data_IF_073888299144
#
_entry.id   IF_073888299144
#
_cell.length_a   1.000
_cell.length_b   1.000
_cell.length_c   1.000
_cell.angle_alpha   90.00
_cell.angle_beta   90.00
_cell.angle_gamma   90.00
#
_symmetry.space_group_name_H-M   'P 1'
#
loop_
_entity.id
_entity.type
_entity.pdbx_description
1 polymer ?
#
# COMPACT_ATOMS: atom_id res chain seq x y z
N UNK A 1 -2.47 4.17 30.29
CA UNK A 1 -2.07 3.53 29.26
C UNK A 1 -2.70 2.43 28.79
N UNK A 2 -3.53 3.21 27.35
CA UNK A 2 -4.66 2.65 26.45
C UNK A 2 -4.59 1.16 26.42
N UNK A 3 -5.93 0.75 26.25
CA UNK A 3 -6.37 -0.80 25.85
C UNK A 3 -6.02 -0.85 24.75
N UNK A 4 -5.08 -0.32 24.00
CA UNK A 4 -4.43 -0.67 22.84
C UNK A 4 -5.53 -2.41 22.27
N UNK A 5 -6.86 -2.47 21.23
CA UNK A 5 -7.00 -4.17 21.19
C UNK A 5 -5.84 -4.40 20.15
N UNK A 6 -4.97 -5.74 21.04
CA UNK A 6 -3.94 -6.33 19.55
C UNK A 6 -4.90 -7.64 19.72
N UNK A 7 -4.75 -7.43 17.81
CA UNK A 7 -5.40 -7.94 17.14
C UNK A 7 -3.96 -8.62 16.31
N UNK A 8 -3.86 -9.78 16.58
CA UNK A 8 -2.20 -10.39 16.18
C UNK A 8 -1.92 -10.13 14.36
N UNK A 9 -1.19 -9.69 14.18
CA UNK A 9 -0.96 -9.84 13.00
C UNK A 9 -1.58 -8.78 12.36
N UNK A 10 -2.46 -7.87 12.91
CA UNK A 10 -3.26 -6.67 11.98
C UNK A 10 -2.67 -5.49 12.67
N UNK A 11 -2.30 -4.71 11.63
CA UNK A 11 -1.52 -3.40 12.25
C UNK A 11 -2.54 -2.31 11.77
N UNK A 12 -3.34 -2.10 13.42
CA UNK A 12 -4.15 -0.75 13.22
C UNK A 12 -3.45 0.55 12.36
N UNK A 13 -4.39 1.38 11.96
CA UNK A 13 -3.96 2.47 11.88
C UNK A 13 -4.17 3.95 12.56
N UNK A 14 -3.67 3.58 13.90
CA UNK A 14 -3.74 4.49 15.14
C UNK A 14 -2.50 6.08 14.54
N UNK A 15 -2.88 7.09 15.76
CA UNK A 15 -1.95 8.15 15.31
C UNK A 15 -0.56 7.97 14.82
N UNK A 16 0.55 7.19 15.78
CA UNK A 16 1.86 7.00 15.48
C UNK A 16 1.97 5.91 13.93
N UNK A 17 1.36 4.87 13.60
CA UNK A 17 1.26 4.87 12.29
C UNK A 17 0.56 5.69 10.76
N UNK A 18 -0.03 6.45 11.27
CA UNK A 18 -0.73 7.47 10.71
C UNK A 18 0.38 8.29 10.48
N UNK A 19 1.11 8.83 11.09
CA UNK A 19 2.52 10.20 10.86
C UNK A 19 3.55 9.06 10.19
N UNK A 20 3.59 7.83 10.62
CA UNK A 20 4.93 7.00 10.38
C UNK A 20 5.13 7.22 8.57
N UNK A 21 3.26 6.90 8.10
CA UNK A 21 3.09 6.58 6.67
C UNK A 21 2.66 7.96 5.71
N UNK A 22 2.96 8.95 6.55
CA UNK A 22 2.57 10.34 6.23
C UNK A 22 2.71 10.65 4.69
N UNK A 23 3.61 10.14 4.37
CA UNK A 23 4.65 10.65 3.49
C UNK A 23 3.63 9.64 2.03
N UNK A 24 3.86 8.48 2.41
CA UNK A 24 3.43 7.51 1.38
C UNK A 24 2.29 7.42 0.85
N UNK A 25 1.09 7.89 2.01
CA UNK A 25 -0.32 7.63 1.94
C UNK A 25 -0.67 8.96 1.05
N UNK A 26 0.34 10.29 1.53
CA UNK A 26 0.00 11.96 0.61
C UNK A 26 0.24 11.70 -0.86
N UNK A 27 1.47 10.91 -0.95
CA UNK A 27 2.12 10.51 -2.31
C UNK A 27 0.87 9.33 -3.25
N UNK A 28 0.04 8.65 -2.19
CA UNK A 28 -0.89 7.70 -2.96
C UNK A 28 -2.19 7.89 -3.31
N UNK A 29 -2.26 9.31 -1.98
CA UNK A 29 -3.52 10.30 -2.54
C UNK A 29 -3.75 10.89 -4.00
N UNK A 30 -2.24 11.67 -4.22
CA UNK A 30 -2.17 12.37 -5.00
C UNK A 30 -2.33 11.89 -6.83
N UNK A 31 -2.23 10.20 -6.66
CA UNK A 31 -2.83 9.69 -8.13
C UNK A 31 -3.82 9.81 -8.38
N UNK A 32 -5.20 10.41 -7.53
CA UNK A 32 -6.11 10.39 -8.03
C UNK A 32 -6.39 11.35 -8.96
N UNK A 33 -5.26 12.44 -9.61
CA UNK A 33 -5.16 13.25 -10.51
C UNK A 33 -4.41 12.93 -11.62
N UNK A 34 -5.10 12.94 -13.13
CA UNK A 34 -4.80 11.89 -14.18
C UNK A 34 -2.90 12.94 -14.15
N UNK A 35 -2.69 13.72 -14.26
CA UNK A 35 -1.54 14.49 -14.46
C UNK A 35 -0.07 13.76 -13.43
N UNK A 36 -0.59 13.60 -12.28
CA UNK A 36 0.31 12.93 -11.01
C UNK A 36 0.51 11.67 -11.27
N UNK A 37 -0.72 10.54 -11.71
CA UNK A 37 -0.47 9.70 -12.96
C UNK A 37 0.37 9.26 -14.27
N UNK A 38 0.58 10.71 -14.58
CA UNK A 38 1.38 10.72 -15.92
C UNK A 38 2.64 11.15 -15.49
N UNK A 39 3.00 11.54 -14.16
CA UNK A 39 4.29 12.32 -13.89
C UNK A 39 4.73 10.86 -13.52
N UNK A 40 3.56 10.12 -12.80
CA UNK A 40 4.65 8.90 -11.90
C UNK A 40 4.71 7.69 -12.89
N UNK A 41 4.11 7.48 -14.01
CA UNK A 41 4.61 6.74 -15.02
C UNK A 41 5.89 7.11 -16.00
N UNK A 42 6.20 8.83 -15.87
CA UNK A 42 6.99 9.09 -16.62
C UNK A 42 8.41 8.58 -15.81
N UNK A 43 8.52 8.85 -14.68
CA UNK A 43 9.52 8.65 -14.15
C UNK A 43 9.13 8.26 -12.21
N UNK A 44 8.52 7.30 -11.73
CA UNK A 44 8.08 6.88 -10.89
C UNK A 44 9.28 7.25 -9.68
N UNK A 45 10.51 6.81 -9.67
CA UNK A 45 11.42 7.27 -8.90
C UNK A 45 11.44 8.76 -8.19
N UNK A 46 11.52 9.51 -9.30
CA UNK A 46 11.54 11.17 -9.25
C UNK A 46 10.03 11.40 -8.68
N UNK A 47 8.73 11.05 -8.88
CA UNK A 47 8.07 11.28 -8.34
C UNK A 47 7.56 10.77 -6.88
N UNK A 48 8.29 9.71 -6.48
CA UNK A 48 8.46 9.14 -5.18
C UNK A 48 9.31 10.68 -3.98
N UNK A 49 10.46 10.97 -5.09
CA UNK A 49 11.09 11.82 -4.11
C UNK A 49 10.86 12.92 -4.14
N UNK A 50 9.34 13.16 -4.90
CA UNK A 50 9.02 14.70 -4.84
C UNK A 50 8.10 15.03 -3.52
N UNK A 51 7.34 13.60 -3.19
CA UNK A 51 6.92 13.21 -1.83
C UNK A 51 8.04 13.66 -0.39
N UNK A 52 8.76 13.54 -0.71
CA UNK A 52 9.88 12.83 0.01
C UNK A 52 9.94 11.46 1.33
N UNK A 53 9.41 10.52 0.21
CA UNK A 53 9.45 9.05 0.53
C UNK A 53 11.26 8.90 1.03
N UNK A 54 11.12 8.02 2.05
CA UNK A 54 12.20 7.39 2.70
C UNK A 54 11.90 5.95 1.87
N UNK A 55 14.01 5.57 2.03
CA UNK A 55 14.25 4.83 0.90
C UNK A 55 13.29 3.21 0.99
N UNK A 56 12.78 2.70 2.26
CA UNK A 56 12.19 1.77 2.48
C UNK A 56 10.76 1.67 2.12
N UNK A 57 9.99 2.85 1.82
CA UNK A 57 8.73 3.20 1.34
C UNK A 57 9.14 3.80 -0.04
N UNK A 58 9.74 4.04 -0.64
CA UNK A 58 10.14 3.86 -2.53
C UNK A 58 10.41 2.66 -2.59
N UNK A 59 11.25 1.72 -1.94
CA UNK A 59 11.42 0.29 -2.47
C UNK A 59 10.31 -0.77 -2.60
N UNK A 60 9.39 0.00 -1.29
CA UNK A 60 8.10 -1.02 -1.13
C UNK A 60 6.61 -0.54 -2.38
N UNK A 61 6.95 0.76 -2.48
CA UNK A 61 5.92 0.97 -3.61
C UNK A 61 6.28 0.41 -4.76
N UNK A 62 8.06 0.62 -5.68
CA UNK A 62 8.58 0.43 -6.17
C UNK A 62 8.45 -1.11 -7.11
N UNK A 63 8.40 -2.04 -5.89
CA UNK A 63 7.61 -3.65 -6.09
C UNK A 63 6.86 -3.86 -5.95
N UNK A 64 5.89 -2.74 -5.40
CA UNK A 64 4.40 -2.89 -5.75
C UNK A 64 4.14 -4.32 -4.56
N UNK A 65 5.34 -4.09 -3.36
CA UNK A 65 5.02 -5.04 -2.10
C UNK A 65 4.08 -4.33 -0.92
N UNK A 66 2.77 -4.81 -1.45
CA UNK A 66 1.32 -4.37 -0.52
C UNK A 66 1.68 -4.40 0.81
N UNK A 67 2.23 -5.32 1.14
CA UNK A 67 2.67 -6.29 2.55
C UNK A 67 3.16 -5.24 3.26
N UNK A 68 4.26 -5.07 2.65
CA UNK A 68 6.01 -3.22 2.87
C UNK A 68 4.99 -2.31 3.47
N UNK A 69 4.13 -1.51 2.51
CA UNK A 69 3.03 -0.67 2.54
C UNK A 69 3.00 -0.36 3.67
N UNK A 70 1.90 -1.20 4.05
CA UNK A 70 1.42 -1.66 5.42
C UNK A 70 1.97 -1.29 6.66
N UNK A 71 3.16 -2.32 6.41
CA UNK A 71 4.02 -2.79 7.94
C UNK A 71 4.37 -1.41 7.73
N UNK A 72 4.43 -0.06 7.13
CA UNK A 72 5.83 0.95 7.11
C UNK A 72 4.59 2.06 7.17
N UNK A 73 3.62 1.45 7.88
CA UNK A 73 2.06 2.68 7.80
C UNK A 73 1.30 3.24 6.81
N UNK A 74 1.27 2.64 5.71
CA UNK A 74 0.61 2.77 4.20
C UNK A 74 -0.89 2.53 5.21
N UNK A 75 -2.19 3.37 5.03
CA UNK A 75 -3.18 2.86 4.76
C UNK A 75 -3.70 2.18 3.44
N UNK A 76 -4.57 0.98 3.93
CA UNK A 76 -4.75 0.35 2.33
C UNK A 76 -5.46 0.98 1.82
N UNK A 77 -6.55 1.57 2.03
CA UNK A 77 -7.39 2.66 1.13
C UNK A 77 -6.66 3.65 0.77
N UNK A 78 -5.43 4.30 1.25
CA UNK A 78 -4.56 5.18 0.50
C UNK A 78 -3.69 4.89 -0.67
N UNK A 79 -3.24 3.85 -0.23
CA UNK A 79 -2.22 2.92 -1.08
C UNK A 79 -2.83 2.14 -2.56
N UNK A 80 -3.98 1.68 -2.64
CA UNK A 80 -4.78 1.39 -3.24
C UNK A 80 -5.06 2.21 -4.37
N UNK A 81 -4.84 3.34 -4.35
CA UNK A 81 -4.60 4.54 -5.62
C UNK A 81 -3.66 4.31 -6.51
N UNK A 82 -2.54 3.68 -5.95
CA UNK A 82 -1.14 3.29 -7.18
C UNK A 82 -2.24 2.21 -8.37
N UNK A 83 -3.35 1.20 -7.62
CA UNK A 83 -3.44 0.52 -8.80
C UNK A 83 -4.33 1.19 -10.09
N UNK A 84 -4.56 2.55 -9.98
CA UNK A 84 -5.16 3.36 -10.92
C UNK A 84 -3.98 3.70 -11.85
N UNK A 85 -2.29 3.34 -11.43
CA UNK A 85 -1.59 3.48 -12.55
C UNK A 85 -0.51 2.11 -12.75
N UNK A 86 -1.00 1.32 -12.48
CA UNK A 86 -0.54 -0.20 -12.21
C UNK A 86 -1.78 -1.20 -11.67
N UNK A 87 -2.67 -1.62 -12.71
CA UNK A 87 -3.72 -2.19 -12.13
C UNK A 87 -3.79 -3.78 -11.72
N UNK A 88 -4.17 -3.91 -9.94
CA UNK A 88 -3.73 -4.75 -9.31
C UNK A 88 -5.40 -4.75 -8.79
N UNK A 89 -5.63 -6.30 -8.83
CA UNK A 89 -6.99 -6.78 -8.19
C UNK A 89 -7.35 -7.12 -6.89
N UNK A 90 -8.04 -6.54 -6.23
CA UNK A 90 -8.50 -6.93 -4.70
C UNK A 90 -8.16 -7.72 -4.46
N UNK A 91 -8.13 -9.24 -5.16
CA UNK A 91 -7.59 -10.24 -4.82
C UNK A 91 -6.04 -10.72 -4.73
N UNK A 92 -5.18 -10.23 -5.56
CA UNK A 92 -3.61 -10.05 -5.75
C UNK A 92 -3.64 -9.38 -4.43
N UNK A 93 -4.37 -8.28 -4.04
CA UNK A 93 -3.68 -7.37 -3.29
C UNK A 93 -4.23 -7.98 -1.92
N UNK A 94 -5.10 -8.98 -1.66
CA UNK A 94 -5.43 -9.16 -0.71
C UNK A 94 -4.32 -10.65 -0.15
N UNK A 95 -4.02 -11.50 -1.05
CA UNK A 95 -3.22 -12.47 -1.22
C UNK A 95 -1.54 -11.69 -0.75
N UNK A 96 -1.56 -10.94 -1.41
CA UNK A 96 -0.34 -10.16 -1.05
C UNK A 96 -0.40 -9.73 0.92
N UNK A 97 -1.28 -9.60 1.09
CA UNK A 97 -1.87 -9.08 2.68
C UNK A 97 -1.60 -10.18 3.25
N UNK A 98 -2.16 -11.24 3.00
CA UNK A 98 -2.00 -12.65 3.56
C UNK A 98 -0.58 -13.64 3.73
N UNK A 99 0.33 -13.44 3.24
CA UNK A 99 1.51 -13.99 2.61
C UNK A 99 1.33 -15.10 1.84
N UNK A 100 -0.19 -15.09 0.94
CA UNK A 100 -0.71 -16.60 0.27
C UNK A 100 -0.27 -16.14 -1.59
N UNK A 101 0.06 -16.99 -2.21
CA UNK A 101 -0.35 -17.07 -3.51
C UNK A 101 -1.53 -16.93 -4.12
N UNK A 102 -1.96 -16.16 -5.02
CA UNK A 102 -3.09 -15.58 -5.50
C UNK A 102 -4.22 -16.75 -5.81
N UNK A 103 -3.89 -18.07 -6.32
CA UNK A 103 -4.33 -19.31 -6.54
C UNK A 103 -5.13 -19.53 -4.91
N UNK A 104 -3.96 -19.82 -4.02
CA UNK A 104 -4.32 -20.15 -2.95
C UNK A 104 -5.38 -19.21 -1.85
N UNK A 105 -5.27 -17.89 -2.30
CA UNK A 105 -5.95 -17.13 -1.81
C UNK A 105 -7.43 -16.58 -2.04
N UNK A 106 -7.70 -17.19 -3.61
CA UNK A 106 -8.84 -17.28 -3.98
C UNK A 106 -9.86 -18.77 -4.15
N UNK A 107 -8.88 -19.92 -3.55
CA UNK A 107 -9.27 -21.21 -3.14
C UNK A 107 -9.95 -21.25 -1.77
N UNK A 108 -8.76 -20.67 -0.85
CA UNK A 108 -9.12 -20.98 0.71
C UNK A 108 -10.03 -19.66 1.27
N UNK A 109 -9.67 -18.62 0.87
CA UNK A 109 -10.70 -17.15 1.44
C UNK A 109 -11.82 -16.86 0.44
N UNK A 110 -11.89 -17.00 -0.20
CA UNK A 110 -13.03 -16.04 -1.58
C UNK A 110 -13.56 -17.90 -1.91
N UNK A 111 -13.38 -19.06 -1.78
CA UNK A 111 -13.93 -19.88 -2.26
C UNK A 111 -14.50 -19.99 -3.74
N UNK A 112 -13.18 -19.21 -4.63
CA UNK A 112 -13.41 -19.13 -6.35
C UNK A 112 -12.88 -20.05 -6.73
N UNK A 113 -12.96 -21.09 -7.46
CA UNK A 113 -12.45 -21.97 -8.43
C UNK A 113 -12.08 -21.67 -9.46
#
# INVERSE_FOLDING_TARGET
MSDVLEIPETPLFERERSKNGYRMNKMAMALGKPENRAAFRADEEAFLDSFGLGEAEKQAVMSRDWHKMVALGGNLFFILKIAAVDPASMAEIGAAQAGMSQDEFLKTRLGKM
#
